data_IF_071786747868
#
_entry.id   IF_071786747868
#
_cell.length_a   1.000
_cell.length_b   1.000
_cell.length_c   1.000
_cell.angle_alpha   90.00
_cell.angle_beta   90.00
_cell.angle_gamma   90.00
#
_symmetry.space_group_name_H-M   'P 1'
#
loop_
_entity.id
_entity.type
_entity.pdbx_description
1 polymer ?
#
# COMPACT_ATOMS: atom_id res chain seq x y z
N UNK A 1 29.97 -5.00 -18.87
CA UNK A 1 30.19 -3.49 -18.98
C UNK A 1 30.81 -3.26 -20.38
N UNK A 2 30.08 -2.71 -21.45
CA UNK A 2 30.84 -1.96 -22.60
C UNK A 2 31.83 -0.77 -22.18
N UNK A 3 32.80 -0.83 -23.15
CA UNK A 3 34.31 -0.12 -22.83
C UNK A 3 33.55 1.20 -22.43
N UNK A 4 32.43 1.87 -23.30
CA UNK A 4 31.94 3.03 -22.68
C UNK A 4 31.74 4.35 -21.64
N UNK A 5 31.98 3.07 -20.57
CA UNK A 5 31.28 3.96 -19.40
C UNK A 5 32.60 3.86 -18.25
N UNK A 6 33.50 3.45 -18.66
CA UNK A 6 34.70 3.57 -17.75
C UNK A 6 35.09 5.30 -17.29
N UNK A 7 35.25 6.36 -18.37
CA UNK A 7 35.65 7.34 -18.40
C UNK A 7 34.12 8.35 -18.26
N UNK A 8 33.18 7.71 -17.92
CA UNK A 8 31.52 8.82 -17.76
C UNK A 8 31.89 9.29 -16.11
N UNK A 9 31.34 10.21 -16.11
CA UNK A 9 30.67 11.15 -14.70
C UNK A 9 29.75 10.22 -14.02
N UNK A 10 30.11 10.79 -12.53
CA UNK A 10 29.53 9.78 -11.54
C UNK A 10 27.71 9.46 -12.02
N UNK A 11 27.28 10.54 -12.32
CA UNK A 11 25.88 10.16 -12.65
C UNK A 11 25.48 10.01 -13.81
N UNK A 12 26.69 9.62 -14.84
CA UNK A 12 26.70 8.63 -16.32
C UNK A 12 26.54 6.86 -15.91
N UNK A 13 27.12 6.55 -14.81
CA UNK A 13 27.66 5.72 -14.28
C UNK A 13 26.23 5.15 -14.00
N UNK A 14 25.17 5.93 -13.07
CA UNK A 14 24.07 5.82 -12.18
C UNK A 14 23.31 5.50 -13.28
N UNK A 15 23.16 6.39 -14.16
CA UNK A 15 21.85 6.60 -14.94
C UNK A 15 22.31 5.30 -16.06
N UNK A 16 22.96 5.39 -16.53
CA UNK A 16 23.43 3.65 -17.42
C UNK A 16 23.06 2.32 -16.49
N UNK A 17 23.47 2.62 -14.77
CA UNK A 17 22.80 1.66 -13.72
C UNK A 17 21.13 0.97 -14.03
N UNK A 18 20.67 2.25 -13.97
CA UNK A 18 19.43 2.70 -13.77
C UNK A 18 18.26 2.07 -14.94
N UNK A 19 19.00 2.14 -16.30
CA UNK A 19 18.84 1.55 -17.67
C UNK A 19 19.02 0.37 -17.77
N UNK A 20 19.99 -0.51 -17.00
CA UNK A 20 19.92 -1.83 -17.18
C UNK A 20 19.47 -2.61 -15.65
N UNK A 21 18.46 -1.99 -15.06
CA UNK A 21 17.92 -2.01 -13.74
C UNK A 21 16.33 -3.03 -14.23
N UNK A 22 15.76 -2.54 -15.44
CA UNK A 22 14.31 -3.44 -15.83
C UNK A 22 15.13 -4.56 -16.64
N UNK A 23 16.25 -4.83 -17.09
CA UNK A 23 16.48 -5.83 -17.66
C UNK A 23 16.98 -7.06 -16.58
N UNK A 24 17.66 -6.58 -16.03
CA UNK A 24 17.91 -7.55 -14.31
C UNK A 24 16.75 -7.90 -14.29
N UNK A 25 15.61 -7.27 -13.68
CA UNK A 25 14.14 -7.86 -13.40
C UNK A 25 13.34 -8.69 -14.05
N UNK A 26 13.47 -8.75 -15.53
CA UNK A 26 13.12 -9.36 -16.79
C UNK A 26 13.85 -10.53 -16.66
N UNK A 27 14.73 -10.87 -16.29
CA UNK A 27 16.24 -11.95 -16.51
C UNK A 27 15.20 -13.16 -15.45
N UNK A 28 14.81 -12.56 -14.19
CA UNK A 28 14.34 -13.20 -13.21
C UNK A 28 14.76 -14.47 -12.40
N UNK A 29 14.71 -15.18 -11.93
CA UNK A 29 15.21 -15.73 -10.77
C UNK A 29 16.30 -16.75 -11.58
N UNK A 30 17.27 -17.13 -11.37
CA UNK A 30 17.88 -18.52 -11.72
C UNK A 30 17.22 -19.86 -11.33
N UNK A 31 17.04 -19.61 -9.81
CA UNK A 31 15.46 -20.75 -9.70
C UNK A 31 14.56 -20.86 -9.12
N UNK A 32 13.29 -20.81 -10.06
CA UNK A 32 12.41 -21.03 -9.04
C UNK A 32 12.09 -21.27 -7.39
N UNK A 33 11.36 -20.46 -7.03
CA UNK A 33 10.98 -20.63 -5.50
C UNK A 33 10.35 -22.07 -5.46
N UNK A 34 10.54 -22.91 -4.48
CA UNK A 34 10.19 -23.87 -3.70
C UNK A 34 8.49 -24.15 -3.35
N UNK A 35 8.12 -22.81 -3.09
CA UNK A 35 6.76 -22.53 -3.02
C UNK A 35 6.14 -21.21 -3.47
N UNK A 36 4.99 -20.94 -3.48
CA UNK A 36 4.49 -19.26 -3.79
C UNK A 36 4.03 -18.77 -2.84
N UNK A 37 3.81 -19.49 -1.80
CA UNK A 37 3.20 -18.68 -0.56
C UNK A 37 3.59 -17.65 0.17
N UNK A 38 5.21 -17.29 0.40
CA UNK A 38 5.47 -16.22 0.86
C UNK A 38 5.07 -15.31 -0.21
N UNK A 39 5.29 -15.16 -1.63
CA UNK A 39 4.49 -14.07 -2.34
C UNK A 39 2.68 -14.21 -2.20
N UNK A 40 2.21 -14.97 -2.13
CA UNK A 40 0.72 -15.16 -2.26
C UNK A 40 0.57 -14.42 -0.77
N UNK A 41 1.41 -14.38 0.21
CA UNK A 41 1.11 -13.92 1.85
C UNK A 41 1.38 -12.18 1.18
N UNK A 42 2.59 -11.95 0.83
CA UNK A 42 2.73 -10.25 0.48
C UNK A 42 1.92 -9.71 -0.02
N UNK A 43 1.46 -10.55 -1.40
CA UNK A 43 0.58 -9.77 -2.57
C UNK A 43 -0.56 -9.76 -1.55
N UNK A 44 -1.47 -10.49 -0.88
CA UNK A 44 -2.68 -10.87 -0.45
C UNK A 44 -2.82 -9.61 1.13
N UNK A 45 -1.52 -9.37 1.64
CA UNK A 45 -1.73 -8.98 2.87
C UNK A 45 -1.86 -6.94 2.42
N UNK A 46 -1.27 -6.92 1.14
CA UNK A 46 -0.77 -5.34 0.82
C UNK A 46 -2.40 -4.79 0.26
N UNK A 47 -3.15 -6.43 -0.11
CA UNK A 47 -4.66 -5.86 -0.52
C UNK A 47 -5.28 -5.79 0.55
N UNK A 48 -5.39 -6.41 1.64
CA UNK A 48 -5.68 -6.64 3.26
C UNK A 48 -5.92 -4.43 4.23
N UNK A 49 -4.61 -4.22 3.88
CA UNK A 49 -3.89 -2.93 4.05
C UNK A 49 -4.75 -2.11 3.14
N UNK A 50 -4.68 -1.96 2.47
CA UNK A 50 -5.45 -0.87 1.45
C UNK A 50 -7.24 -1.04 1.18
N UNK A 51 -8.24 -2.20 1.53
CA UNK A 51 -8.87 -2.27 2.02
C UNK A 51 -9.31 -1.97 3.64
N UNK A 52 -8.65 -2.57 4.47
CA UNK A 52 -8.57 -1.77 6.08
C UNK A 52 -8.27 -0.08 5.98
N UNK A 53 -7.99 0.34 5.32
CA UNK A 53 -7.55 1.93 5.30
C UNK A 53 -9.27 2.45 5.13
N UNK A 54 -9.75 1.59 3.84
CA UNK A 54 -10.96 1.95 2.87
C UNK A 54 -12.42 1.76 4.28
N UNK A 55 -12.36 0.56 4.89
CA UNK A 55 -13.13 0.68 5.93
C UNK A 55 -13.19 1.24 7.42
N UNK A 56 -12.08 1.54 7.74
CA UNK A 56 -11.10 2.46 8.42
C UNK A 56 -12.34 3.89 8.24
N UNK A 57 -11.87 4.51 6.76
CA UNK A 57 -12.82 5.41 6.15
C UNK A 57 -14.14 5.76 6.31
N UNK A 58 -14.92 4.64 6.06
CA UNK A 58 -16.18 4.19 5.83
C UNK A 58 -16.87 4.28 7.59
N UNK A 59 -16.24 3.90 8.55
CA UNK A 59 -16.48 3.83 9.90
C UNK A 59 -16.26 5.73 10.09
N UNK A 60 -15.54 5.90 10.15
CA UNK A 60 -14.96 7.30 10.66
C UNK A 60 -16.48 8.40 9.93
N UNK A 61 -16.53 8.06 8.49
CA UNK A 61 -17.31 8.88 7.83
C UNK A 61 -18.73 8.54 8.19
N UNK A 62 -19.50 7.32 8.41
CA UNK A 62 -20.85 7.45 9.38
C UNK A 62 -21.08 7.46 10.62
N UNK A 63 -19.89 7.75 11.10
CA UNK A 63 -20.11 8.36 12.78
C UNK A 63 -20.34 9.88 12.73
N UNK A 64 -21.52 10.51 12.98
CA UNK A 64 -22.06 11.88 13.33
C UNK A 64 -21.54 12.78 14.40
N UNK A 65 -20.89 11.41 15.58
CA UNK A 65 -20.25 12.04 16.79
C UNK A 65 -18.84 12.52 16.47
N UNK A 66 -18.37 12.00 15.84
CA UNK A 66 -16.63 12.70 15.34
C UNK A 66 -15.88 11.34 16.14
N UNK A 67 -16.76 10.54 17.38
CA UNK A 67 -15.62 9.74 18.26
C UNK A 67 -15.05 8.94 17.28
N UNK A 68 -14.97 8.35 15.94
CA UNK A 68 -14.22 7.65 15.20
C UNK A 68 -13.19 8.18 14.65
N UNK A 69 -13.62 9.68 14.07
CA UNK A 69 -12.79 10.35 13.58
C UNK A 69 -11.39 10.61 14.20
N UNK A 70 -11.76 11.35 15.64
CA UNK A 70 -10.76 11.78 16.90
C UNK A 70 -9.76 10.90 17.01
N UNK A 71 -10.72 9.66 17.66
CA UNK A 71 -9.94 7.83 17.51
C UNK A 71 -8.76 7.97 16.28
N UNK A 72 -9.13 7.61 15.20
CA UNK A 72 -8.33 7.99 14.17
C UNK A 72 -7.23 8.79 13.78
N UNK A 73 -7.32 10.19 14.17
CA UNK A 73 -6.45 11.40 13.99
C UNK A 73 -5.64 10.92 14.92
N UNK A 74 -5.97 10.72 16.13
CA UNK A 74 -5.04 10.71 17.20
C UNK A 74 -3.92 9.32 16.74
N UNK A 75 -4.24 7.75 16.87
CA UNK A 75 -4.14 6.74 15.95
C UNK A 75 -2.67 7.34 14.73
N UNK A 76 -3.28 8.00 14.26
CA UNK A 76 -1.99 8.39 12.96
C UNK A 76 -1.39 10.04 13.19
N UNK A 77 -1.51 10.35 14.65
CA UNK A 77 -0.76 12.07 15.03
C UNK A 77 1.20 11.78 14.83
N UNK A 78 1.51 10.25 15.16
CA UNK A 78 2.61 10.33 14.73
C UNK A 78 3.41 10.90 13.22
N UNK A 79 2.31 10.64 12.53
CA UNK A 79 2.64 10.91 11.18
C UNK A 79 3.03 12.33 10.54
N UNK A 80 4.15 12.58 10.22
CA UNK A 80 4.44 13.71 10.26
C UNK A 80 3.56 14.56 9.31
N UNK A 81 3.10 16.18 9.54
CA UNK A 81 1.92 16.68 8.54
C UNK A 81 0.39 16.29 9.60
N UNK A 82 0.39 15.13 10.03
CA UNK A 82 -0.98 15.09 10.66
C UNK A 82 -1.45 15.68 11.91
N UNK A 83 -0.49 16.58 12.29
CA UNK A 83 -1.62 18.21 13.31
C UNK A 83 0.07 18.98 13.12
N UNK A 84 -0.26 20.47 12.34
CA UNK A 84 0.25 20.84 11.62
C UNK A 84 0.20 22.64 12.17
N UNK A 85 0.41 23.27 13.32
CA UNK A 85 0.12 24.62 13.39
C UNK A 85 0.55 26.02 12.56
N UNK A 86 1.21 25.51 11.55
CA UNK A 86 1.03 26.87 10.35
C UNK A 86 -0.27 26.54 9.41
N UNK A 87 -0.98 27.58 9.39
CA UNK A 87 -2.21 27.69 8.32
C UNK A 87 -1.90 27.19 6.83
N UNK A 88 -0.33 28.01 6.47
CA UNK A 88 0.08 27.89 5.17
C UNK A 88 0.10 26.21 4.72
N UNK A 89 0.68 25.79 5.52
CA UNK A 89 1.15 23.72 4.99
C UNK A 89 0.27 23.50 5.07
N UNK A 90 -1.29 23.43 5.96
CA UNK A 90 -2.04 22.20 5.71
C UNK A 90 -1.84 21.35 6.54
N UNK A 91 -2.87 20.25 7.10
CA UNK A 91 -2.78 19.07 7.33
C UNK A 91 -3.66 17.87 6.79
N UNK A 92 -3.22 17.04 7.18
CA UNK A 92 -3.82 15.87 6.04
C UNK A 92 -4.60 15.26 7.13
N UNK A 93 -4.90 15.40 8.28
CA UNK A 93 -6.08 15.34 9.47
C UNK A 93 -6.41 13.84 9.89
N UNK A 94 -7.42 13.57 9.70
CA UNK A 94 -7.82 12.23 10.34
C UNK A 94 -7.23 10.83 9.24
N UNK A 95 -7.03 11.27 7.97
CA UNK A 95 -6.82 10.59 7.04
C UNK A 95 -4.91 9.92 7.12
N UNK A 96 -4.45 10.65 8.23
CA UNK A 96 -3.03 9.98 8.73
C UNK A 96 -3.83 8.82 9.71
N UNK A 97 -4.52 8.98 10.43
CA UNK A 97 -5.32 7.65 10.75
C UNK A 97 -5.28 6.25 9.86
N UNK A 98 -5.85 6.41 8.87
CA UNK A 98 -6.65 5.86 7.68
C UNK A 98 -5.91 5.39 7.37
N UNK A 99 -4.66 5.73 6.73
CA UNK A 99 -3.07 5.46 7.02
C UNK A 99 -2.37 4.31 7.41
N UNK A 100 -2.86 4.88 8.90
CA UNK A 100 -2.17 3.92 10.04
C UNK A 100 -2.77 2.58 10.04
N UNK A 101 -4.17 2.90 9.68
CA UNK A 101 -5.10 1.69 9.52
C UNK A 101 -4.46 0.50 8.89
N UNK A 102 -4.72 0.98 7.59
CA UNK A 102 -3.44 0.39 6.31
C UNK A 102 -2.27 -0.43 6.82
N UNK A 103 -1.27 0.38 7.33
CA UNK A 103 -0.45 -0.38 7.74
C UNK A 103 -0.38 -1.25 8.67
N UNK A 104 -1.05 -1.10 9.74
CA UNK A 104 -1.46 -2.08 10.79
C UNK A 104 -2.20 -3.51 9.81
N UNK A 105 -2.93 -3.05 9.11
CA UNK A 105 -3.91 -4.34 8.75
C UNK A 105 -2.89 -5.10 7.44
N UNK A 106 -1.73 -4.37 6.94
CA UNK A 106 -0.49 -4.90 6.19
C UNK A 106 0.26 -5.54 7.38
N UNK A 107 0.78 -4.84 8.39
CA UNK A 107 1.65 -5.95 8.74
C UNK A 107 0.93 -6.78 9.66
N UNK A 108 -0.43 -6.84 10.25
CA UNK A 108 -0.65 -7.82 10.88
C UNK A 108 -1.03 -8.55 10.52
N UNK A 109 -1.91 -8.84 9.08
CA UNK A 109 -2.24 -9.55 8.05
C UNK A 109 -0.98 -10.75 7.31
N UNK A 110 0.16 -9.66 6.80
CA UNK A 110 1.02 -10.30 6.23
C UNK A 110 1.99 -11.79 7.10
N UNK A 111 2.50 -11.38 8.50
CA UNK A 111 2.94 -12.67 9.54
C UNK A 111 2.44 -13.61 9.47
N UNK A 112 1.04 -13.54 9.61
CA UNK A 112 0.01 -14.59 9.83
C UNK A 112 -0.33 -15.31 8.24
N UNK A 113 -0.35 -14.59 7.68
CA UNK A 113 0.00 -15.22 6.37
C UNK A 113 0.91 -15.86 5.92
N UNK A 114 1.87 -15.42 6.47
CA UNK A 114 3.31 -15.88 5.62
C UNK A 114 4.11 -17.18 6.37
N UNK A 115 3.36 -17.24 7.86
CA UNK A 115 3.18 -18.19 9.10
C UNK A 115 2.74 -19.66 8.55
N UNK A 116 1.10 -19.30 7.79
CA UNK A 116 0.14 -20.02 7.47
C UNK A 116 0.53 -20.70 6.10
N UNK A 117 1.21 -20.00 5.32
CA UNK A 117 1.24 -20.54 3.87
C UNK A 117 2.99 -20.57 3.49
N UNK A 118 3.81 -20.36 3.77
CA UNK A 118 5.49 -20.30 3.80
C UNK A 118 5.96 -21.53 2.99
N UNK A 119 5.01 -22.84 3.31
CA UNK A 119 5.57 -23.70 2.61
C UNK A 119 4.56 -24.64 2.00
N UNK A 120 3.61 -23.44 1.22
CA UNK A 120 2.41 -24.07 0.80
C UNK A 120 2.80 -23.65 -0.91
N UNK A 121 2.03 -24.31 -1.83
CA UNK A 121 1.90 -23.81 -3.02
C UNK A 121 0.42 -23.24 -3.48
N UNK A 122 0.14 -21.82 -3.33
CA UNK A 122 -1.11 -21.12 -3.75
C UNK A 122 -0.83 -21.47 -5.43
N UNK A 123 -1.95 -21.30 -6.04
CA UNK A 123 -2.21 -21.07 -7.39
C UNK A 123 -2.22 -19.70 -7.39
N UNK A 124 -1.54 -19.02 -8.81
CA UNK A 124 -1.44 -17.52 -9.10
C UNK A 124 -2.82 -17.02 -9.23
N UNK A 125 -3.97 -18.33 -10.03
CA UNK A 125 -5.12 -17.68 -10.04
C UNK A 125 -6.12 -16.63 -9.11
N UNK A 126 -5.29 -17.53 -7.64
CA UNK A 126 -6.14 -17.44 -6.52
C UNK A 126 -5.49 -16.25 -5.54
N UNK A 127 -4.04 -16.25 -5.79
CA UNK A 127 -3.45 -14.80 -5.39
C UNK A 127 -3.87 -13.57 -6.28
N UNK A 128 -4.10 -13.92 -7.74
CA UNK A 128 -4.31 -12.66 -8.48
C UNK A 128 -5.87 -11.98 -8.08
N UNK A 129 -7.11 -13.31 -7.83
CA UNK A 129 -8.27 -13.73 -7.90
C UNK A 129 -8.11 -12.58 -6.24
N UNK A 130 -7.85 -12.96 -5.24
CA UNK A 130 -7.81 -12.46 -3.64
C UNK A 130 -7.45 -10.83 -3.45
N UNK A 131 -6.35 -10.61 -4.32
CA UNK A 131 -5.92 -9.23 -4.40
C UNK A 131 -6.66 -8.10 -5.16
N UNK A 132 -6.94 -8.63 -6.55
CA UNK A 132 -7.70 -7.67 -7.30
C UNK A 132 -9.62 -7.76 -6.85
N UNK A 133 -9.76 -8.90 -6.11
CA UNK A 133 -11.01 -8.07 -4.88
C UNK A 133 -11.01 -7.38 -4.13
N UNK A 134 -9.60 -7.64 -3.30
CA UNK A 134 -9.49 -6.44 -2.56
C UNK A 134 -9.59 -4.97 -2.70
N UNK A 135 -8.60 -4.70 -3.77
CA UNK A 135 -8.24 -3.88 -4.50
C UNK A 135 -9.22 -2.84 -5.26
N UNK A 136 -10.47 -3.83 -6.04
CA UNK A 136 -11.75 -3.36 -6.47
C UNK A 136 -12.35 -2.84 -5.02
N UNK A 137 -12.62 -3.81 -4.28
CA UNK A 137 -13.28 -3.30 -2.84
C UNK A 137 -13.12 -2.08 -2.37
N UNK A 138 -11.66 -2.10 -2.32
CA UNK A 138 -11.13 -1.05 -1.68
C UNK A 138 -11.49 0.56 -2.68
N UNK A 139 -11.20 -0.02 -3.85
CA UNK A 139 -11.54 1.30 -4.86
C UNK A 139 -13.02 1.60 -5.28
N UNK A 140 -13.71 0.67 -4.69
CA UNK A 140 -15.52 0.88 -4.90
C UNK A 140 -15.58 1.43 -3.30
N UNK A 141 -15.00 1.35 -2.58
CA UNK A 141 -15.27 2.31 -1.21
C UNK A 141 -14.59 3.81 -1.34
N UNK A 142 -13.56 3.83 -2.13
CA UNK A 142 -12.81 5.24 -2.56
C UNK A 142 -13.50 6.05 -3.32
N UNK A 143 -14.07 5.53 -4.67
CA UNK A 143 -15.17 6.29 -4.89
C UNK A 143 -16.68 5.82 -4.58
N UNK A 144 -17.09 6.34 -4.50
CA UNK A 144 -18.53 5.86 -3.75
C UNK A 144 -19.40 5.28 -4.76
N UNK A 145 -19.49 5.16 -5.98
CA UNK A 145 -19.87 5.65 -7.24
C UNK A 145 -21.80 5.69 -7.18
N UNK A 146 -22.16 6.24 -6.19
CA UNK A 146 -23.61 7.06 -6.37
C UNK A 146 -23.80 8.37 -6.62
N UNK A 147 -22.83 9.58 -6.12
CA UNK A 147 -23.10 10.91 -6.16
C UNK A 147 -23.84 11.14 -4.84
N UNK A 148 -23.58 11.96 -4.46
CA UNK A 148 -23.43 13.61 -4.47
C UNK A 148 -22.46 14.23 -3.75
N UNK A 149 -20.92 14.50 -4.29
CA UNK A 149 -20.48 15.63 -3.78
C UNK A 149 -21.37 17.14 -4.35
N UNK A 150 -21.99 17.83 -3.74
CA UNK A 150 -22.20 18.91 -3.31
C UNK A 150 -23.56 19.48 -2.71
N UNK A 151 -23.17 20.00 -1.54
CA UNK A 151 -23.63 21.20 -1.53
C UNK A 151 -21.95 22.42 -0.99
N UNK A 152 -21.31 23.17 -1.78
CA UNK A 152 -20.94 24.64 -1.26
C UNK A 152 -22.11 25.06 -0.69
N UNK A 153 -22.24 25.22 0.90
CA UNK A 153 -22.86 26.24 1.55
C UNK A 153 -22.13 26.16 2.56
#
# INVERSE_FOLDING_TARGET
>A
MTQRYIDSPWYGKIWAFLKQFPQGLAEGAKRSPATSGPAAAAIISAGIGCFLMMVAHHFSDADHSKTVETFLWNLGSWIPGSKNPSKMWGNIGSYSGKETMLLIGWLVSWPILHYLWKDRQIKAKTILFWFFALMIAATAMSWHPLFPYLPLT
#
